data_IF_688556142843
#
_entry.id   IF_688556142843
#
_cell.length_a   1.000
_cell.length_b   1.000
_cell.length_c   1.000
_cell.angle_alpha   90.00
_cell.angle_beta   90.00
_cell.angle_gamma   90.00
#
_symmetry.space_group_name_H-M   'P 1'
#
loop_
_entity.id
_entity.type
_entity.pdbx_description
1 polymer ?
#
# COMPACT_ATOMS: atom_id res chain seq x y z
N UNK A 1 96.39 -0.10 0.65
CA UNK A 1 95.11 0.96 1.04
C UNK A 1 94.71 1.86 0.66
N UNK A 2 93.48 2.29 0.40
CA UNK A 2 92.89 2.99 -0.27
C UNK A 2 92.21 2.72 -2.00
N UNK A 3 91.39 1.80 -1.81
CA UNK A 3 89.75 2.20 -1.92
C UNK A 3 88.96 3.03 -3.43
N UNK A 4 89.16 2.07 -4.08
CA UNK A 4 88.26 3.10 -5.58
C UNK A 4 86.49 3.11 -5.34
N UNK A 5 86.38 4.34 -6.03
CA UNK A 5 84.81 4.27 -5.93
C UNK A 5 84.35 4.95 -7.45
N UNK A 6 83.67 3.83 -8.07
CA UNK A 6 83.09 4.45 -9.41
C UNK A 6 81.64 4.79 -9.24
N UNK A 7 81.35 5.30 -9.88
CA UNK A 7 79.80 6.36 -10.01
C UNK A 7 78.78 5.60 -10.59
N UNK A 8 77.67 5.23 -9.67
CA UNK A 8 76.64 4.78 -10.20
C UNK A 8 75.44 5.35 -10.13
N UNK A 9 75.49 5.95 -11.70
CA UNK A 9 73.58 6.84 -11.76
C UNK A 9 72.84 5.70 -11.80
N UNK A 10 71.90 5.89 -10.40
CA UNK A 10 70.61 5.57 -10.22
C UNK A 10 69.38 6.75 -10.96
N UNK A 11 69.03 5.48 -11.89
CA UNK A 11 67.70 5.91 -12.88
C UNK A 11 66.19 6.29 -11.83
N UNK A 12 66.17 7.21 -11.23
CA UNK A 12 64.53 7.15 -10.23
C UNK A 12 63.37 6.84 -11.78
N UNK A 13 62.91 5.58 -11.42
CA UNK A 13 61.43 5.42 -12.07
C UNK A 13 60.54 5.47 -11.03
N UNK A 14 59.51 6.93 -11.70
CA UNK A 14 58.32 6.95 -11.17
C UNK A 14 57.52 5.89 -11.56
N UNK A 15 57.08 5.05 -10.32
CA UNK A 15 55.85 4.32 -10.10
C UNK A 15 54.71 5.56 -9.68
N UNK A 16 53.75 5.39 -10.60
CA UNK A 16 52.45 5.33 -10.60
C UNK A 16 51.10 4.97 -9.41
N UNK A 17 50.99 6.42 -8.28
CA UNK A 17 50.13 5.92 -7.36
C UNK A 17 48.83 5.34 -8.44
N UNK A 18 48.59 4.00 -7.93
CA UNK A 18 47.30 3.46 -8.22
C UNK A 18 46.57 4.18 -7.10
N UNK A 19 45.40 5.22 -7.67
CA UNK A 19 44.74 5.66 -6.16
C UNK A 19 43.36 4.39 -6.28
N UNK A 20 43.19 3.82 -5.25
CA UNK A 20 41.85 2.59 -4.97
C UNK A 20 41.04 3.63 -4.76
N UNK A 21 40.01 4.07 -6.22
CA UNK A 21 38.68 4.15 -5.81
C UNK A 21 37.60 3.46 -5.02
N UNK A 22 37.51 3.68 -3.88
CA UNK A 22 36.78 2.53 -2.71
C UNK A 22 35.36 2.83 -3.48
N UNK A 23 34.20 2.25 -4.26
CA UNK A 23 33.16 2.24 -4.65
C UNK A 23 32.02 2.13 -3.43
N UNK A 24 32.10 3.13 -2.39
CA UNK A 24 31.05 3.09 -1.77
C UNK A 24 29.33 2.85 -2.86
N UNK A 25 28.85 1.97 -2.90
CA UNK A 25 27.73 1.94 -3.53
C UNK A 25 26.80 2.52 -2.56
N UNK A 26 26.02 3.73 -3.06
CA UNK A 26 24.98 4.53 -3.00
C UNK A 26 24.31 3.60 -2.54
N UNK A 27 23.47 3.42 -1.62
CA UNK A 27 21.75 2.84 -1.78
C UNK A 27 20.91 3.84 -1.80
N UNK A 28 20.02 3.35 -2.94
CA UNK A 28 18.84 4.30 -3.97
C UNK A 28 18.02 4.47 -2.51
N UNK A 29 17.82 5.83 -1.96
CA UNK A 29 16.93 6.15 -1.26
C UNK A 29 15.51 5.76 -1.87
N UNK A 30 14.89 4.83 -2.14
CA UNK A 30 13.16 4.82 -2.83
C UNK A 30 12.98 5.26 -1.75
N UNK A 31 11.56 5.54 -1.37
CA UNK A 31 10.73 5.89 0.00
C UNK A 31 10.25 4.06 0.16
N UNK A 32 10.63 4.22 1.51
CA UNK A 32 10.56 2.26 1.82
C UNK A 32 9.10 2.10 2.05
N UNK A 33 8.68 1.09 0.89
CA UNK A 33 7.50 0.93 1.06
C UNK A 33 7.17 -0.67 2.11
N UNK A 34 6.32 -0.37 3.30
CA UNK A 34 6.45 -1.72 4.10
C UNK A 34 4.75 -2.42 3.36
N UNK A 35 5.22 -3.73 3.24
CA UNK A 35 4.09 -4.33 2.41
C UNK A 35 3.99 -6.02 3.13
N UNK A 36 2.57 -5.75 3.65
CA UNK A 36 2.28 -6.94 4.13
C UNK A 36 1.09 -7.71 3.09
N UNK A 37 1.64 -9.15 2.90
CA UNK A 37 0.70 -10.11 2.03
C UNK A 37 0.13 -11.21 3.08
N UNK A 38 -0.73 -11.52 2.97
CA UNK A 38 -2.20 -12.67 3.76
C UNK A 38 -2.15 -13.19 2.91
N UNK A 39 -1.30 -14.37 2.67
CA UNK A 39 -1.69 -15.91 1.54
C UNK A 39 -2.53 -16.60 2.16
N UNK A 40 -2.64 -16.57 3.65
CA UNK A 40 -3.36 -17.89 4.19
C UNK A 40 -2.90 -19.00 4.55
N UNK A 41 -1.35 -19.52 3.64
CA UNK A 41 -0.46 -20.43 4.11
C UNK A 41 -0.04 -20.84 5.17
N UNK A 42 -0.41 -20.21 6.55
CA UNK A 42 -0.44 -20.41 7.89
C UNK A 42 -1.21 -21.41 8.28
N UNK A 43 -2.30 -22.19 7.09
CA UNK A 43 -3.51 -22.27 7.74
C UNK A 43 -4.69 -21.86 8.81
N UNK A 44 -4.40 -20.84 9.01
CA UNK A 44 -5.16 -20.05 9.60
C UNK A 44 -5.41 -19.08 9.00
N UNK A 45 -7.08 -17.62 9.49
CA UNK A 45 -7.73 -16.92 8.52
C UNK A 45 -6.73 -15.53 8.70
N UNK A 46 -5.69 -15.46 9.41
CA UNK A 46 -4.56 -14.46 9.53
C UNK A 46 -5.47 -13.34 9.82
N UNK A 47 -6.40 -12.66 11.02
CA UNK A 47 -7.02 -12.06 11.25
C UNK A 47 -8.42 -11.45 10.45
N UNK A 48 -8.25 -12.08 8.84
CA UNK A 48 -9.61 -12.07 8.28
C UNK A 48 -10.81 -12.83 8.63
N UNK A 49 -11.73 -12.66 8.58
CA UNK A 49 -13.05 -13.59 8.38
C UNK A 49 -13.86 -13.07 7.82
N UNK A 50 -14.59 -14.38 7.05
CA UNK A 50 -15.58 -13.80 6.26
C UNK A 50 -17.46 -14.69 6.64
N UNK A 51 -18.05 -14.37 5.34
CA UNK A 51 -19.73 -15.08 6.37
C UNK A 51 -19.40 -16.28 7.28
N UNK A 52 -19.93 -16.76 7.93
CA UNK A 52 -19.55 -18.25 8.96
C UNK A 52 -20.76 -18.91 9.09
N UNK A 53 -21.70 -18.63 8.74
CA UNK A 53 -22.83 -19.63 8.51
C UNK A 53 -23.45 -19.32 10.55
N UNK A 54 -23.09 -19.11 11.00
CA UNK A 54 -23.82 -18.58 12.64
C UNK A 54 -24.53 -17.59 12.57
N UNK A 55 -24.58 -16.93 11.54
CA UNK A 55 -25.87 -16.15 11.31
C UNK A 55 -27.40 -17.06 10.81
N UNK A 56 -27.40 -17.71 10.65
CA UNK A 56 -28.47 -18.86 10.54
C UNK A 56 -28.68 -18.97 8.47
N UNK A 57 -27.91 -18.18 8.31
CA UNK A 57 -28.70 -18.68 6.65
C UNK A 57 -27.83 -19.54 6.25
N UNK A 58 -26.82 -20.31 6.59
CA UNK A 58 -26.37 -21.79 5.98
C UNK A 58 -24.76 -20.95 5.25
N UNK A 59 -23.90 -21.93 5.22
CA UNK A 59 -22.57 -21.85 4.32
C UNK A 59 -21.91 -21.46 5.13
N UNK A 60 -20.37 -21.15 4.62
CA UNK A 60 -18.87 -20.39 5.49
C UNK A 60 -18.30 -20.13 4.75
N UNK A 61 -17.11 -19.62 5.74
CA UNK A 61 -15.63 -19.40 5.17
C UNK A 61 -14.75 -20.28 6.08
N UNK A 62 -13.93 -20.59 5.01
CA UNK A 62 -12.70 -21.56 5.34
C UNK A 62 -11.26 -21.49 4.83
N UNK A 63 -10.27 -21.42 5.97
CA UNK A 63 -9.11 -21.46 4.93
C UNK A 63 -8.98 -22.99 4.44
N UNK A 64 -8.72 -23.14 2.97
CA UNK A 64 -8.08 -24.36 2.59
C UNK A 64 -6.49 -24.08 1.88
N UNK A 65 -6.19 -25.30 1.76
CA UNK A 65 -4.61 -25.36 1.75
C UNK A 65 -4.47 -25.59 0.00
N UNK A 66 -4.99 -25.53 -0.75
CA UNK A 66 -5.34 -25.99 -2.47
C UNK A 66 -6.15 -25.06 -2.90
N UNK A 67 -5.55 -24.36 -4.67
CA UNK A 67 -7.07 -23.96 -5.29
C UNK A 67 -6.54 -22.24 -5.19
N UNK A 68 -5.33 -21.94 -4.40
CA UNK A 68 -4.51 -20.80 -4.23
C UNK A 68 -4.36 -20.17 -5.38
N UNK A 69 -3.55 -18.90 -5.26
CA UNK A 69 -2.72 -17.92 -6.30
C UNK A 69 -0.93 -17.35 -5.71
N UNK A 70 -0.35 -18.54 -5.31
CA UNK A 70 -0.45 -20.27 -5.58
C UNK A 70 -1.22 -20.66 -3.96
N UNK A 71 -0.76 -22.02 -3.92
CA UNK A 71 -1.27 -22.53 -2.48
C UNK A 71 -2.63 -22.39 -1.50
N UNK A 72 -2.84 -21.43 -0.72
CA UNK A 72 -3.55 -21.41 -0.10
C UNK A 72 -4.70 -20.51 -0.05
N UNK A 73 -5.87 -20.78 0.54
CA UNK A 73 -7.18 -19.48 0.44
C UNK A 73 -7.85 -19.69 1.29
N UNK A 74 -9.27 -18.36 1.24
CA UNK A 74 -9.68 -18.40 1.78
C UNK A 74 -11.17 -18.41 1.19
N UNK A 75 -11.76 -19.70 1.23
CA UNK A 75 -13.12 -19.92 0.10
C UNK A 75 -14.26 -19.78 1.22
N UNK A 76 -15.24 -19.16 0.47
CA UNK A 76 -16.71 -19.12 0.81
C UNK A 76 -17.89 -20.02 -0.06
N UNK A 77 -18.37 -20.42 0.90
CA UNK A 77 -20.00 -20.87 -0.15
C UNK A 77 -21.16 -20.51 0.96
N UNK A 78 -21.35 -19.53 0.73
CA UNK A 78 -22.42 -18.85 1.44
C UNK A 78 -23.52 -18.33 0.21
N UNK A 79 -24.75 -17.94 1.08
CA UNK A 79 -26.13 -18.38 0.52
C UNK A 79 -26.99 -16.69 1.03
N UNK A 80 -26.70 -15.45 1.12
CA UNK A 80 -27.45 -14.49 1.26
C UNK A 80 -27.16 -13.23 0.56
N UNK A 81 -27.60 -12.09 0.97
CA UNK A 81 -27.69 -10.66 -0.25
C UNK A 81 -25.92 -10.35 -0.44
N UNK A 82 -25.11 -10.74 0.30
CA UNK A 82 -23.15 -10.32 -0.07
C UNK A 82 -22.59 -11.05 0.83
N UNK A 83 -21.21 -10.82 0.82
CA UNK A 83 -19.98 -11.06 0.89
C UNK A 83 -19.37 -10.12 1.67
N UNK A 84 -19.37 -10.08 2.96
CA UNK A 84 -18.22 -9.30 3.68
C UNK A 84 -17.18 -9.98 4.34
N UNK A 85 -15.85 -9.92 3.72
CA UNK A 85 -14.62 -10.19 3.94
C UNK A 85 -14.38 -9.05 4.90
N UNK A 86 -13.68 -9.30 6.11
CA UNK A 86 -13.24 -8.05 7.28
C UNK A 86 -11.96 -8.53 7.67
N UNK A 87 -11.40 -7.43 8.07
CA UNK A 87 -10.55 -7.78 9.30
C UNK A 87 -11.08 -6.72 10.25
N UNK A 88 -10.72 -6.88 11.30
CA UNK A 88 -10.85 -5.77 12.79
C UNK A 88 -9.68 -6.12 13.54
N UNK A 89 -8.71 -6.99 13.68
CA UNK A 89 -7.59 -7.35 13.94
C UNK A 89 -6.66 -7.70 13.84
N UNK A 90 -6.03 -7.20 12.44
CA UNK A 90 -5.10 -7.55 11.48
C UNK A 90 -4.35 -5.92 11.41
N UNK A 91 -3.75 -5.60 12.55
CA UNK A 91 -3.08 -4.29 13.01
C UNK A 91 -1.98 -4.29 11.61
N UNK A 92 -1.70 -4.64 10.72
CA UNK A 92 -1.07 -4.28 9.22
C UNK A 92 -2.43 -3.34 8.74
N UNK A 93 -3.72 -3.86 8.32
CA UNK A 93 -4.59 -3.48 8.03
C UNK A 93 -5.65 -2.25 8.85
N UNK A 94 -5.29 -1.97 9.64
CA UNK A 94 -5.88 -0.85 10.85
C UNK A 94 -4.89 0.32 10.97
N UNK A 95 -5.22 0.85 12.11
CA UNK A 95 -4.90 1.94 12.42
C UNK A 95 -4.86 3.30 11.23
N UNK A 96 -4.00 4.51 11.81
CA UNK A 96 -3.63 5.62 10.82
C UNK A 96 -2.98 5.07 9.49
N UNK A 97 -3.92 5.33 8.36
CA UNK A 97 -3.14 5.50 7.22
C UNK A 97 -2.78 6.68 6.86
N UNK A 98 -2.92 7.33 7.37
CA UNK A 98 -2.45 9.53 7.28
C UNK A 98 -0.97 9.54 7.35
N UNK A 99 -0.13 8.48 7.92
CA UNK A 99 1.25 8.67 8.05
C UNK A 99 1.67 8.28 6.78
N UNK A 100 1.08 7.56 5.70
CA UNK A 100 1.85 7.20 5.17
C UNK A 100 1.04 8.11 3.52
N UNK A 101 2.67 8.37 2.46
CA UNK A 101 2.28 9.03 1.90
C UNK A 101 1.45 8.44 0.33
N UNK A 102 1.77 7.49 0.62
CA UNK A 102 0.63 6.46 -0.21
C UNK A 102 0.51 5.19 0.06
N UNK A 103 -1.16 4.75 0.02
CA UNK A 103 -1.75 3.36 0.54
C UNK A 103 -2.11 2.83 -0.60
N UNK A 104 -1.23 1.39 -1.01
CA UNK A 104 -1.69 0.76 -1.96
C UNK A 104 -2.37 -0.98 -1.84
N UNK A 105 -3.63 -0.85 -1.79
CA UNK A 105 -4.77 -2.29 -1.66
C UNK A 105 -4.43 -2.57 -2.75
N UNK A 106 -4.43 -4.31 -2.49
CA UNK A 106 -4.57 -5.43 -3.24
C UNK A 106 -5.45 -6.74 -2.60
N UNK A 107 -6.32 -7.49 -3.42
CA UNK A 107 -6.57 -8.60 -3.15
C UNK A 107 -6.97 -9.66 -4.50
N UNK A 108 -6.78 -10.71 -4.27
CA UNK A 108 -6.75 -12.01 -5.73
C UNK A 108 -8.00 -12.37 -5.44
N UNK A 109 -9.56 -12.65 -6.22
CA UNK A 109 -10.52 -12.96 -6.25
C UNK A 109 -10.83 -14.08 -7.17
N UNK A 110 -11.19 -14.93 -7.28
CA UNK A 110 -11.79 -16.16 -8.11
C UNK A 110 -13.45 -15.93 -7.69
N UNK A 111 -14.03 -15.83 -8.53
CA UNK A 111 -15.79 -16.02 -8.19
C UNK A 111 -16.18 -17.59 -9.06
N UNK A 112 -15.99 -18.96 -8.49
CA UNK A 112 -16.45 -19.89 -8.79
C UNK A 112 -18.15 -20.06 -9.10
N UNK A 113 -19.19 -19.39 -8.20
CA UNK A 113 -20.46 -19.43 -8.82
C UNK A 113 -20.63 -18.21 -8.27
N UNK A 114 -22.19 -17.40 -9.33
CA UNK A 114 -22.55 -16.29 -8.55
C UNK A 114 -23.89 -16.51 -8.98
N UNK A 115 -25.13 -16.43 -8.28
CA UNK A 115 -26.20 -16.73 -9.40
C UNK A 115 -27.36 -16.57 -8.35
N UNK A 116 -28.19 -15.76 -8.92
CA UNK A 116 -29.67 -15.50 -7.95
C UNK A 116 -30.74 -16.29 -8.86
N UNK A 117 -31.44 -17.04 -7.92
CA UNK A 117 -32.56 -18.16 -8.62
C UNK A 117 -31.59 -19.14 -9.35
N UNK A 118 -30.57 -19.55 -9.50
CA UNK A 118 -29.95 -20.25 -10.65
C UNK A 118 -29.62 -19.41 -11.58
N UNK A 119 -30.24 -18.35 -11.63
CA UNK A 119 -29.62 -17.31 -13.22
C UNK A 119 -28.43 -16.56 -12.55
N UNK A 120 -27.25 -16.70 -13.30
CA UNK A 120 -26.06 -15.89 -13.24
C UNK A 120 -26.34 -14.20 -12.96
N UNK A 121 -25.53 -14.16 -12.12
CA UNK A 121 -25.73 -12.31 -11.81
C UNK A 121 -24.21 -11.58 -11.92
N UNK A 122 -24.45 -10.41 -11.36
CA UNK A 122 -22.98 -9.71 -11.40
C UNK A 122 -23.38 -9.18 -10.23
N UNK A 123 -22.39 -8.68 -9.11
CA UNK A 123 -22.03 -8.34 -7.72
C UNK A 123 -20.76 -6.94 -8.25
N UNK A 124 -21.51 -5.63 -7.18
CA UNK A 124 -20.68 -4.73 -6.89
C UNK A 124 -18.99 -5.86 -6.09
N UNK A 125 -17.79 -5.64 -6.72
CA UNK A 125 -16.88 -5.82 -5.68
C UNK A 125 -16.17 -4.53 -5.23
N UNK A 126 -15.75 -4.23 -3.79
CA UNK A 126 -15.22 -3.05 -3.60
C UNK A 126 -14.21 -3.27 -2.39
N UNK A 127 -13.16 -2.15 -1.73
CA UNK A 127 -13.02 -2.26 -0.35
C UNK A 127 -13.54 -0.95 -0.07
N UNK A 128 -14.35 -0.88 1.30
CA UNK A 128 -14.36 -0.09 2.15
C UNK A 128 -13.41 -0.37 3.34
N UNK A 129 -13.27 1.43 4.00
CA UNK A 129 -12.50 1.49 5.22
C UNK A 129 -13.31 2.32 6.38
N UNK A 130 -13.62 1.69 7.24
CA UNK A 130 -14.57 2.34 8.29
C UNK A 130 -13.46 2.58 9.34
N UNK A 131 -14.54 3.87 9.94
CA UNK A 131 -13.95 4.35 11.07
C UNK A 131 -15.23 4.45 12.27
N UNK A 132 -15.39 3.99 13.10
CA UNK A 132 -16.26 3.48 14.25
C UNK A 132 -16.10 4.58 15.13
N UNK A 133 -15.24 5.65 15.17
CA UNK A 133 -15.11 6.85 16.23
C UNK A 133 -15.67 7.86 15.60
N UNK A 134 -16.22 7.47 14.41
CA UNK A 134 -16.93 9.02 13.40
C UNK A 134 -18.58 8.46 13.59
N UNK A 135 -18.71 7.47 14.34
CA UNK A 135 -20.54 7.07 13.53
C UNK A 135 -21.04 7.97 14.16
N UNK A 136 -22.14 8.35 13.70
CA UNK A 136 -23.16 9.18 14.05
C UNK A 136 -24.52 9.15 13.46
N UNK A 137 -25.53 10.07 13.88
CA UNK A 137 -26.95 9.99 13.45
C UNK A 137 -27.56 8.63 12.98
N UNK A 138 -26.98 7.53 14.03
CA UNK A 138 -27.63 6.02 13.86
C UNK A 138 -26.98 5.26 13.03
N UNK A 139 -25.96 5.62 12.16
CA UNK A 139 -25.05 5.31 11.66
C UNK A 139 -23.36 4.66 12.34
N UNK A 140 -23.25 3.22 12.22
CA UNK A 140 -22.29 3.21 13.73
C UNK A 140 -20.86 3.26 13.22
N UNK A 141 -20.50 3.88 11.94
CA UNK A 141 -19.43 4.46 11.39
C UNK A 141 -19.59 5.34 10.47
N UNK A 142 -18.27 6.14 10.17
CA UNK A 142 -18.05 6.72 8.85
C UNK A 142 -17.39 5.88 7.89
N UNK A 143 -17.43 5.77 6.95
CA UNK A 143 -16.44 5.24 5.69
C UNK A 143 -16.26 5.53 4.36
N UNK A 144 -15.17 5.52 4.17
CA UNK A 144 -14.64 5.59 2.60
C UNK A 144 -14.73 4.46 1.78
N UNK A 145 -15.03 4.21 0.71
CA UNK A 145 -15.05 3.25 -0.26
C UNK A 145 -14.99 3.53 -1.66
N UNK A 146 -13.96 2.15 -2.11
CA UNK A 146 -13.72 2.49 -3.88
C UNK A 146 -14.26 1.02 -4.27
N UNK A 147 -15.05 1.17 -5.69
CA UNK A 147 -15.52 0.01 -6.44
C UNK A 147 -14.70 -0.07 -7.18
N UNK A 148 -14.10 -1.71 -7.29
CA UNK A 148 -13.17 -1.99 -8.29
C UNK A 148 -13.90 -2.56 -9.30
N UNK A 149 -15.08 -3.09 -9.29
CA UNK A 149 -15.52 -3.65 -10.56
C UNK A 149 -17.10 -3.97 -10.29
N UNK A 150 -17.77 -4.64 -11.16
CA UNK A 150 -18.92 -5.69 -11.33
C UNK A 150 -18.51 -7.19 -11.68
N UNK A 151 -18.16 -7.43 -10.34
CA UNK A 151 -17.66 -9.11 -10.99
C UNK A 151 -19.14 -10.15 -10.97
N UNK A 152 -18.18 -11.28 -11.63
CA UNK A 152 -19.17 -12.16 -12.10
C UNK A 152 -19.03 -13.30 -12.79
N UNK A 153 -19.11 -15.09 -12.48
CA UNK A 153 -18.47 -15.70 -12.56
C UNK A 153 -17.70 -15.90 -14.03
N UNK A 154 -18.63 -14.98 -15.03
CA UNK A 154 -18.27 -15.15 -16.08
C UNK A 154 -16.96 -14.61 -16.37
N UNK A 155 -17.11 -13.34 -15.88
CA UNK A 155 -16.02 -12.40 -16.32
C UNK A 155 -14.60 -12.22 -15.07
N UNK A 156 -15.21 -13.20 -13.90
CA UNK A 156 -14.01 -13.24 -13.13
C UNK A 156 -13.64 -14.75 -12.53
N UNK A 157 -14.29 -15.88 -13.22
CA UNK A 157 -14.32 -17.74 -12.85
C UNK A 157 -12.91 -17.72 -12.43
N UNK A 158 -11.51 -17.01 -13.12
CA UNK A 158 -10.12 -17.43 -13.01
C UNK A 158 -9.37 -16.16 -12.15
N UNK A 159 -8.53 -16.28 -11.18
CA UNK A 159 -7.61 -15.75 -10.72
C UNK A 159 -7.65 -13.95 -11.22
N UNK A 160 -8.14 -13.15 -10.39
CA UNK A 160 -7.85 -11.78 -10.52
C UNK A 160 -7.32 -11.02 -9.46
N UNK A 161 -6.57 -10.17 -9.65
CA UNK A 161 -5.87 -9.26 -8.44
C UNK A 161 -6.70 -7.90 -9.26
N UNK A 162 -7.50 -7.30 -7.79
CA UNK A 162 -7.48 -6.13 -7.73
C UNK A 162 -6.77 -5.12 -7.00
N UNK A 163 -6.46 -3.87 -7.54
CA UNK A 163 -5.96 -3.08 -6.43
C UNK A 163 -6.29 -1.30 -6.59
N UNK A 164 -6.22 -0.80 -5.96
CA UNK A 164 -6.30 0.71 -5.50
C UNK A 164 -4.98 1.59 -4.88
N UNK A 165 -4.50 3.01 -5.60
CA UNK A 165 -3.48 2.87 -4.63
C UNK A 165 -4.29 5.02 -4.67
N UNK A 166 -4.07 5.40 -3.52
CA UNK A 166 -4.39 6.67 -2.91
C UNK A 166 -3.42 7.28 -2.10
N UNK A 167 -3.40 8.32 -2.70
CA UNK A 167 -2.94 9.61 -0.86
C UNK A 167 -3.99 9.51 0.28
N UNK A 168 -3.71 8.57 1.27
CA UNK A 168 -4.86 9.20 2.73
C UNK A 168 -5.17 10.21 2.92
N UNK A 169 -3.52 11.24 2.98
CA UNK A 169 -4.11 12.11 3.64
C UNK A 169 -4.72 13.72 2.53
N UNK A 170 -5.77 13.33 1.43
CA UNK A 170 -6.37 13.95 0.54
C UNK A 170 -7.30 14.37 1.79
N UNK A 171 -7.85 15.74 1.63
CA UNK A 171 -8.98 16.13 2.52
C UNK A 171 -10.58 15.69 1.62
N UNK A 172 -10.58 15.87 0.46
CA UNK A 172 -11.32 15.60 -0.19
C UNK A 172 -11.73 14.24 -0.83
N UNK A 173 -12.38 13.62 -1.34
CA UNK A 173 -12.89 12.13 -1.78
C UNK A 173 -12.07 12.33 -3.39
N UNK A 174 -10.83 11.34 -3.54
CA UNK A 174 -9.96 11.19 -4.62
C UNK A 174 -10.91 10.90 -5.43
N UNK A 175 -10.60 10.83 -6.96
CA UNK A 175 -11.49 9.99 -7.99
C UNK A 175 -11.66 8.23 -7.63
N UNK A 176 -12.65 8.35 -7.82
CA UNK A 176 -13.60 6.97 -7.84
C UNK A 176 -13.83 6.67 -6.35
N UNK A 177 -13.49 7.51 -5.53
CA UNK A 177 -13.76 7.25 -4.43
C UNK A 177 -15.22 7.70 -3.86
N UNK A 178 -16.04 6.86 -2.78
CA UNK A 178 -17.21 7.53 -2.33
C UNK A 178 -17.17 7.46 -0.85
N UNK A 179 -17.94 8.29 -0.18
CA UNK A 179 -18.18 8.28 1.79
C UNK A 179 -19.53 7.37 1.54
N UNK A 180 -19.88 7.09 3.38
CA UNK A 180 -21.12 7.06 3.77
C UNK A 180 -20.92 7.08 5.36
N UNK A 181 -21.92 6.86 6.02
CA UNK A 181 -21.69 7.40 7.36
C UNK A 181 -23.27 8.70 7.53
N UNK A 182 -23.58 9.01 6.10
CA UNK A 182 -24.89 9.86 6.37
C UNK A 182 -25.55 10.13 5.27
N UNK A 183 -27.02 10.73 4.76
CA UNK A 183 -27.62 10.19 3.61
C UNK A 183 -27.92 12.01 3.33
N UNK A 184 -27.55 12.28 2.17
CA UNK A 184 -28.04 13.20 1.31
C UNK A 184 -29.80 13.50 1.26
N UNK A 185 -30.32 14.46 1.96
CA UNK A 185 -31.42 14.75 2.78
C UNK A 185 -32.65 14.75 1.56
N UNK A 186 -31.82 15.17 -0.38
CA UNK A 186 -32.65 15.40 -1.60
C UNK A 186 -32.24 13.86 -1.96
N UNK A 187 -31.38 13.47 -2.45
CA UNK A 187 -30.91 12.18 -3.43
C UNK A 187 -30.91 11.03 -2.46
N UNK A 188 -31.02 11.07 -1.17
CA UNK A 188 -31.17 9.87 -0.53
C UNK A 188 -29.60 8.90 -0.75
N UNK A 189 -28.81 9.32 -1.48
CA UNK A 189 -27.23 9.13 -1.87
C UNK A 189 -26.40 8.83 -0.41
N UNK A 190 -25.83 7.91 0.03
CA UNK A 190 -24.93 7.82 0.98
C UNK A 190 -23.66 8.52 0.85
N UNK A 191 -23.63 9.42 1.56
CA UNK A 191 -22.03 10.41 1.59
C UNK A 191 -21.60 10.34 2.86
N UNK A 192 -20.45 11.12 3.27
CA UNK A 192 -19.53 11.34 4.21
C UNK A 192 -20.42 12.02 5.31
N UNK A 193 -20.31 11.64 6.76
CA UNK A 193 -21.09 12.76 7.35
C UNK A 193 -20.56 14.81 7.64
N UNK A 194 -21.55 15.31 7.50
CA UNK A 194 -21.29 16.73 7.63
C UNK A 194 -19.86 17.12 8.09
N UNK A 195 -18.66 17.89 7.60
CA UNK A 195 -17.73 18.07 8.30
C UNK A 195 -16.39 17.12 8.37
N UNK A 196 -16.59 15.74 7.88
CA UNK A 196 -15.82 14.70 7.92
C UNK A 196 -15.49 14.62 6.55
N UNK A 197 -14.18 14.66 6.64
CA UNK A 197 -13.16 14.14 5.66
C UNK A 197 -12.64 13.10 5.36
N UNK A 198 -12.00 12.54 3.36
CA UNK A 198 -11.30 11.25 3.10
C UNK A 198 -10.52 11.30 4.49
N UNK A 199 -9.50 11.79 4.54
CA UNK A 199 -8.59 11.50 5.74
C UNK A 199 -8.93 11.62 7.11
N UNK A 200 -9.86 12.12 7.58
CA UNK A 200 -10.31 12.15 8.90
C UNK A 200 -10.77 10.66 9.08
N UNK A 201 -11.46 10.06 8.13
CA UNK A 201 -11.76 8.29 7.77
C UNK A 201 -10.66 7.39 7.72
N UNK A 202 -9.57 7.92 7.16
CA UNK A 202 -8.20 7.34 7.69
C UNK A 202 -7.37 7.37 8.46
N UNK A 203 -7.75 8.57 9.24
CA UNK A 203 -7.04 8.41 10.45
C UNK A 203 -7.13 7.32 11.54
N UNK A 204 -8.02 6.39 11.45
CA UNK A 204 -8.64 5.71 12.32
C UNK A 204 -8.99 4.31 11.61
N UNK A 205 -8.79 3.84 10.98
CA UNK A 205 -9.21 2.54 10.05
C UNK A 205 -9.68 1.38 11.32
N UNK A 206 -10.39 1.08 12.04
CA UNK A 206 -10.61 0.30 12.52
C UNK A 206 -11.57 -1.34 12.20
N UNK A 207 -11.72 -0.97 10.65
CA UNK A 207 -12.38 -2.11 10.19
C UNK A 207 -12.36 -1.78 8.62
N UNK A 208 -11.64 -2.87 8.01
CA UNK A 208 -11.39 -3.07 6.30
C UNK A 208 -12.68 -4.24 6.04
N UNK A 209 -13.26 -4.02 4.70
CA UNK A 209 -13.77 -4.91 4.07
C UNK A 209 -13.84 -4.58 3.08
N UNK A 210 -13.63 -6.30 2.45
CA UNK A 210 -14.01 -6.20 0.80
C UNK A 210 -15.28 -7.23 0.59
N UNK A 211 -15.83 -6.82 -0.28
CA UNK A 211 -17.37 -6.81 0.11
C UNK A 211 -17.76 -6.92 -1.49
N UNK A 212 -19.31 -7.32 -1.47
CA UNK A 212 -20.35 -7.25 -2.40
C UNK A 212 -21.33 -6.29 -2.38
N UNK A 213 -21.53 -5.80 -0.89
CA UNK A 213 -22.21 -4.45 -0.31
C UNK A 213 -22.17 -3.48 -0.40
N UNK A 214 -22.57 -2.52 -2.17
CA UNK A 214 -22.32 -1.04 -2.27
C UNK A 214 -23.26 -0.48 -0.94
N UNK A 215 -22.59 0.28 -0.46
CA UNK A 215 -23.26 1.59 0.51
C UNK A 215 -24.78 1.80 -0.90
N UNK A 216 -25.64 1.99 -0.55
CA UNK A 216 -27.17 2.46 -0.64
C UNK A 216 -28.37 1.40 -1.66
N UNK A 217 -27.26 0.27 -1.64
CA UNK A 217 -28.26 -0.52 -2.29
C UNK A 217 -28.50 -1.73 -1.57
N UNK A 218 -29.82 -2.50 -2.07
CA UNK A 218 -29.85 -3.53 -1.62
C UNK A 218 -29.66 -4.58 -2.37
N UNK A 219 -29.56 -5.55 -1.99
CA UNK A 219 -29.43 -6.84 -2.71
C UNK A 219 -29.85 -7.87 -2.79
N UNK A 220 -30.52 -8.63 -3.34
CA UNK A 220 -31.47 -9.70 -3.66
C UNK A 220 -30.38 -10.87 -3.08
N UNK A 221 -31.13 -12.07 -2.22
CA UNK A 221 -30.40 -13.29 -1.98
C UNK A 221 -29.86 -14.08 -2.66
N UNK A 222 -28.65 -14.53 -2.74
CA UNK A 222 -27.61 -15.00 -4.11
C UNK A 222 -26.50 -16.10 -3.51
N UNK A 223 -26.55 -17.20 -4.14
CA UNK A 223 -25.69 -18.23 -4.12
C UNK A 223 -24.18 -17.47 -4.17
N UNK A 224 -23.33 -17.82 -3.52
CA UNK A 224 -21.81 -17.35 -3.38
C UNK A 224 -20.97 -17.67 -3.63
N UNK A 225 -20.29 -18.63 -4.24
CA UNK A 225 -18.94 -19.39 -3.76
C UNK A 225 -17.56 -18.46 -4.63
N UNK A 226 -16.91 -17.84 -3.69
CA UNK A 226 -15.94 -17.42 -4.01
C UNK A 226 -15.04 -17.55 -2.96
N UNK A 227 -13.57 -17.29 -3.70
CA UNK A 227 -12.05 -17.85 -2.67
C UNK A 227 -11.28 -16.56 -3.04
N UNK A 228 -10.53 -16.01 -1.77
CA UNK A 228 -10.02 -14.93 -1.88
C UNK A 228 -8.52 -15.05 -1.90
N UNK A 229 -7.79 -14.57 -1.93
CA UNK A 229 -6.05 -14.90 -1.66
C UNK A 229 -5.60 -13.44 -1.65
N UNK A 230 -3.96 -13.47 -1.34
CA UNK A 230 -2.80 -12.50 -1.48
C UNK A 230 -3.91 -11.28 -1.08
N UNK A 231 -4.00 -11.15 -0.10
CA UNK A 231 -5.10 -9.92 0.60
C UNK A 231 -3.51 -9.19 1.02
N UNK A 232 -3.25 -7.46 0.12
CA UNK A 232 -1.84 -7.08 0.35
C UNK A 232 -2.45 -5.43 0.58
N UNK A 233 -1.74 -4.81 1.66
CA UNK A 233 -1.12 -3.69 1.93
C UNK A 233 0.13 -3.33 1.65
N UNK A 234 0.49 -2.45 1.17
CA UNK A 234 1.67 -1.51 1.14
C UNK A 234 1.69 -0.12 1.58
N UNK A 235 2.42 0.34 2.43
CA UNK A 235 1.91 1.59 3.01
C UNK A 235 3.75 1.98 2.07
N UNK A 236 3.28 3.50 1.68
CA UNK A 236 4.89 3.98 1.28
C UNK A 236 5.22 5.46 2.20
N UNK A 237 6.18 5.50 2.80
CA UNK A 237 6.31 6.58 4.19
C UNK A 237 6.62 7.87 3.33
N UNK A 238 5.78 8.48 3.84
CA UNK A 238 6.58 10.31 3.21
C UNK A 238 7.96 10.36 2.58
N UNK A 239 8.31 10.55 1.78
CA UNK A 239 9.36 11.39 1.13
C UNK A 239 10.00 12.72 2.18
N UNK A 240 10.93 12.92 2.71
CA UNK A 240 11.20 14.03 3.54
C UNK A 240 11.73 14.58 2.78
N UNK A 241 11.95 14.93 1.50
CA UNK A 241 13.22 15.67 0.87
C UNK A 241 14.88 16.56 1.53
N UNK A 242 15.36 15.82 1.36
CA UNK A 242 17.20 15.84 1.84
C UNK A 242 17.09 14.88 2.89
N UNK A 243 15.89 13.51 3.30
CA UNK A 243 16.32 12.27 4.17
C UNK A 243 17.20 11.29 3.31
N UNK A 244 18.76 11.52 2.53
CA UNK A 244 19.28 10.88 2.41
C UNK A 244 19.66 9.61 2.82
N UNK A 245 19.19 9.25 3.95
CA UNK A 245 20.15 7.92 4.36
C UNK A 245 18.64 6.96 4.76
N UNK A 246 17.27 7.57 4.86
CA UNK A 246 16.32 7.22 5.10
C UNK A 246 15.98 6.78 5.95
N UNK A 247 16.59 7.45 7.50
CA UNK A 247 16.22 7.61 8.75
C UNK A 247 14.76 8.48 9.24
N UNK A 248 14.02 8.84 8.43
CA UNK A 248 12.88 9.92 8.23
C UNK A 248 12.83 11.22 9.06
N UNK A 249 14.23 11.80 9.38
CA UNK A 249 14.32 12.96 9.47
C UNK A 249 15.97 13.64 8.31
N UNK A 250 15.95 15.00 8.18
CA UNK A 250 17.05 15.10 7.60
C UNK A 250 17.90 15.72 8.64
N UNK A 251 19.59 15.82 9.04
CA UNK A 251 20.34 16.37 9.92
C UNK A 251 21.42 15.77 9.71
N UNK A 252 22.58 15.22 10.07
CA UNK A 252 24.00 15.81 9.32
C UNK A 252 24.67 14.35 9.25
N UNK A 253 23.54 13.17 9.12
CA UNK A 253 23.99 11.81 8.43
C UNK A 253 24.01 12.54 6.74
N UNK A 254 22.93 12.85 6.80
CA UNK A 254 22.03 13.43 5.35
C UNK A 254 23.05 14.52 4.51
N UNK A 255 23.43 15.41 5.48
CA UNK A 255 24.14 16.63 4.97
C UNK A 255 25.44 16.11 4.73
N UNK A 256 26.11 14.67 5.05
CA UNK A 256 27.20 14.15 4.69
C UNK A 256 27.00 13.17 3.22
N UNK A 257 26.02 12.59 3.21
CA UNK A 257 25.70 12.15 1.91
C UNK A 257 25.74 12.68 0.63
N UNK A 258 25.39 14.13 0.84
CA UNK A 258 24.92 14.99 -0.02
C UNK A 258 26.02 16.04 -0.46
N UNK A 259 26.88 16.09 0.43
CA UNK A 259 28.43 16.38 0.35
C UNK A 259 29.19 15.66 -0.42
N UNK A 260 29.18 14.07 -0.12
CA UNK A 260 29.52 12.94 -0.46
C UNK A 260 29.19 13.33 -2.37
N UNK A 261 28.14 13.67 -2.90
CA UNK A 261 27.67 13.54 -4.05
C UNK A 261 28.17 14.54 -4.55
N UNK A 262 28.73 15.43 -4.31
CA UNK A 262 28.62 16.92 -4.67
C UNK A 262 29.03 16.79 -6.41
N UNK A 263 28.86 17.63 -7.27
CA UNK A 263 28.82 17.90 -8.68
C UNK A 263 27.63 17.29 -9.49
N UNK A 264 28.12 16.42 -10.97
CA UNK A 264 27.18 16.32 -12.05
C UNK A 264 27.21 14.66 -11.51
N UNK A 265 25.57 14.54 -11.63
CA UNK A 265 24.95 13.66 -11.29
C UNK A 265 25.22 12.35 -12.63
N UNK A 266 25.80 11.09 -12.24
CA UNK A 266 25.61 10.51 -12.89
C UNK A 266 24.38 9.77 -14.43
N UNK A 267 24.82 10.17 -15.32
CA UNK A 267 23.30 9.99 -17.09
C UNK A 267 22.83 8.88 -16.64
N UNK A 268 23.16 7.54 -15.92
CA UNK A 268 22.43 6.71 -16.30
C UNK A 268 22.16 5.62 -14.50
N UNK A 269 22.26 6.63 -13.31
CA UNK A 269 22.16 6.08 -12.24
C UNK A 269 21.19 7.09 -11.29
N UNK A 270 20.93 6.76 -10.34
CA UNK A 270 20.15 7.24 -9.53
C UNK A 270 20.98 8.90 -8.67
N UNK A 271 21.06 9.86 -8.45
CA UNK A 271 21.38 10.66 -7.82
C UNK A 271 20.64 11.29 -6.84
N UNK A 272 20.26 10.46 -6.06
CA UNK A 272 19.20 11.10 -4.72
C UNK A 272 19.76 12.54 -3.99
N UNK A 273 20.98 12.97 -3.93
CA UNK A 273 21.23 14.23 -3.26
C UNK A 273 20.59 15.71 -4.35
N UNK A 274 21.00 15.26 -5.63
CA UNK A 274 19.70 16.02 -6.75
C UNK A 274 18.56 16.29 -6.09
N UNK A 275 18.39 16.86 -5.18
CA UNK A 275 17.04 17.59 -4.64
C UNK A 275 16.13 18.62 -5.59
N UNK A 276 16.79 19.12 -6.35
CA UNK A 276 16.15 20.36 -7.09
C UNK A 276 15.99 19.75 -8.66
N UNK A 277 16.78 18.91 -8.76
CA UNK A 277 16.66 17.95 -10.25
C UNK A 277 17.54 18.25 -11.61
N UNK A 278 18.11 19.25 -11.12
CA UNK A 278 18.93 20.30 -12.16
C UNK A 278 19.97 19.19 -13.25
N UNK A 279 20.36 18.08 -12.44
CA UNK A 279 21.36 16.80 -12.99
C UNK A 279 22.54 17.59 -12.35
N UNK A 280 22.78 18.53 -11.15
CA UNK A 280 23.98 18.43 -10.40
C UNK A 280 23.32 18.52 -8.83
N UNK A 281 24.49 18.02 -8.17
CA UNK A 281 23.99 18.27 -6.27
C UNK A 281 25.29 19.50 -6.28
N UNK A 282 24.88 20.78 -6.01
CA UNK A 282 25.03 21.48 -5.23
C UNK A 282 24.61 22.81 -4.80
N UNK A 283 24.89 23.60 -4.03
CA UNK A 283 24.76 24.87 -3.57
C UNK A 283 23.20 24.90 -3.22
N UNK A 284 22.34 24.52 -4.30
CA UNK A 284 20.82 24.92 -4.69
C UNK A 284 20.06 23.30 -3.33
N UNK A 285 20.77 22.71 -3.70
CA UNK A 285 20.62 21.23 -3.33
C UNK A 285 20.91 20.93 -1.19
N UNK A 286 22.07 21.97 -1.67
CA UNK A 286 22.52 21.87 0.19
C UNK A 286 21.51 22.93 1.00
N UNK A 287 21.17 24.40 0.09
CA UNK A 287 19.74 24.98 1.31
C UNK A 287 18.61 24.38 1.06
N UNK A 288 18.09 23.17 -0.12
CA UNK A 288 16.70 22.47 -0.43
C UNK A 288 16.84 21.48 1.07
N UNK A 289 17.73 20.62 1.55
CA UNK A 289 18.20 19.95 2.62
C UNK A 289 18.44 21.07 3.95
N UNK A 290 19.25 22.01 3.77
CA UNK A 290 19.17 22.76 4.50
C UNK A 290 17.84 23.50 5.73
N UNK A 291 16.90 23.59 4.87
CA UNK A 291 15.36 24.07 4.65
C UNK A 291 14.50 23.15 5.06
N UNK A 292 15.04 21.67 5.20
CA UNK A 292 14.60 20.42 5.71
C UNK A 292 15.05 20.05 6.93
N UNK A 293 15.97 20.44 7.64
CA UNK A 293 16.56 20.29 8.66
C UNK A 293 15.59 20.19 10.09
N UNK A 294 15.53 18.97 10.85
CA UNK A 294 14.62 18.47 11.61
C UNK A 294 15.24 18.06 12.97
#
# INVERSE_FOLDING_TARGET
MKTDKPTHTRSLRHLPAIAALAAFGALCSSAVADTTVVTFDKGDAQGWFGPNGNDGFGGGTSVVATGGNPSSNMRTVFQDFGIPYLSVSNDAFLGDYTASQSVTLKIDLRVENLKFWGTNVSRPWLVELRNTSLGSGGYPWASVWFKFAQISAATHGEWTTFTVTFDPRSTTLPPGWRGTGAEDPVTYEPILPPGVTFDEVLAGVDIIAFTTLEPGLFFGFTDHTFRIDNITITRTAPSVPGDLDGDGSVGAADLSILLSAWGACPPKAACPADLNGDGSVGAQDLAELLAAWN
#
